data_IF_061592232077
#
_entry.id   IF_061592232077
#
_cell.length_a   1.000
_cell.length_b   1.000
_cell.length_c   1.000
_cell.angle_alpha   90.00
_cell.angle_beta   90.00
_cell.angle_gamma   90.00
#
_symmetry.space_group_name_H-M   'P 1'
#
loop_
_entity.id
_entity.type
_entity.pdbx_description
1 polymer ?
#
# COMPACT_ATOMS: atom_id res chain seq x y z
N UNK A 1 -4.86 -14.58 7.78
CA UNK A 1 -4.22 -14.06 7.56
C UNK A 1 -4.35 -11.94 7.86
N UNK A 2 -5.71 -11.67 7.40
CA UNK A 2 -6.37 -10.49 7.26
C UNK A 2 -6.13 -9.76 8.25
N UNK A 3 -6.33 -10.10 9.59
CA UNK A 3 -6.93 -10.23 10.74
C UNK A 3 -5.05 -9.83 11.46
N UNK A 4 -4.64 -10.16 11.56
CA UNK A 4 -3.32 -10.27 11.58
C UNK A 4 -2.15 -9.05 10.97
N UNK A 5 -2.76 -8.88 9.69
CA UNK A 5 -2.34 -7.83 8.82
C UNK A 5 -3.11 -6.64 9.21
N UNK A 6 -4.16 -6.28 9.50
CA UNK A 6 -4.77 -5.24 10.00
C UNK A 6 -4.20 -4.73 11.47
N UNK A 7 -4.10 -5.76 12.67
CA UNK A 7 -3.10 -5.61 14.04
C UNK A 7 -1.84 -5.02 13.43
N UNK A 8 -1.03 -5.67 12.83
CA UNK A 8 0.38 -5.51 12.37
C UNK A 8 0.46 -3.84 11.88
N UNK A 9 -0.82 -3.52 10.80
CA UNK A 9 -0.72 -2.20 10.12
C UNK A 9 -1.63 -1.16 11.48
N UNK A 10 -2.05 -1.25 12.35
CA UNK A 10 -2.68 -0.95 13.12
C UNK A 10 -1.75 -0.17 14.63
N UNK A 11 -0.76 -1.59 14.50
CA UNK A 11 0.51 -1.24 15.58
C UNK A 11 1.37 -0.69 14.66
N UNK A 12 1.93 -0.26 13.38
CA UNK A 12 2.62 0.66 13.00
C UNK A 12 1.90 1.81 13.39
N UNK A 13 0.55 2.05 12.41
CA UNK A 13 0.38 3.33 12.70
C UNK A 13 0.24 4.10 14.06
N UNK A 14 0.03 3.36 14.96
CA UNK A 14 -0.15 4.05 16.63
C UNK A 14 1.14 4.76 17.02
N UNK A 15 2.13 4.48 16.39
CA UNK A 15 3.54 5.04 16.39
C UNK A 15 3.75 6.58 16.01
N UNK A 16 2.27 6.78 15.44
CA UNK A 16 2.05 8.36 14.59
C UNK A 16 0.94 9.22 15.71
N UNK A 17 1.16 10.05 15.54
CA UNK A 17 -0.27 11.06 16.09
C UNK A 17 -1.67 10.92 15.98
N UNK A 18 -2.13 10.24 16.49
CA UNK A 18 -3.61 10.03 16.45
C UNK A 18 -4.31 10.89 16.42
N UNK A 19 -3.83 11.85 17.12
CA UNK A 19 -5.13 13.33 17.24
C UNK A 19 -4.80 14.02 15.74
N UNK A 20 -3.89 14.00 15.26
CA UNK A 20 -3.64 14.70 14.07
C UNK A 20 -4.88 14.01 12.74
N UNK A 21 -5.74 14.65 12.48
CA UNK A 21 -7.30 14.29 11.66
C UNK A 21 -6.33 13.80 10.31
N UNK A 22 -5.25 14.59 9.67
CA UNK A 22 -4.69 13.91 8.19
C UNK A 22 -4.03 12.22 8.81
N UNK A 23 -3.39 11.78 9.78
CA UNK A 23 -3.79 10.74 10.22
C UNK A 23 -4.68 9.77 10.03
N UNK A 24 -5.84 10.30 10.48
CA UNK A 24 -6.69 9.43 10.54
C UNK A 24 -8.15 9.25 9.25
N UNK A 25 -7.64 10.57 8.51
CA UNK A 25 -8.22 10.45 7.27
C UNK A 25 -7.57 9.24 6.94
N UNK A 26 -6.19 9.35 6.44
CA UNK A 26 -5.37 8.62 5.61
C UNK A 26 -5.19 6.91 6.29
N UNK A 27 -5.80 6.63 7.31
CA UNK A 27 -6.01 5.50 7.94
C UNK A 27 -7.27 5.38 6.98
N UNK A 28 -8.25 5.68 7.21
CA UNK A 28 -9.40 5.54 6.64
C UNK A 28 -9.73 5.33 5.18
N UNK A 29 -8.80 5.81 4.29
CA UNK A 29 -8.33 6.01 2.96
C UNK A 29 -7.92 4.62 2.83
N UNK A 30 -6.95 4.28 3.41
CA UNK A 30 -6.14 3.16 3.32
C UNK A 30 -7.10 1.68 3.44
N UNK A 31 -7.45 1.78 4.37
CA UNK A 31 -8.73 0.40 4.74
C UNK A 31 -9.84 0.70 3.19
N UNK A 32 -10.21 1.51 2.97
CA UNK A 32 -11.22 1.66 1.81
C UNK A 32 -10.51 1.37 0.10
N UNK A 33 -9.40 1.53 -0.02
CA UNK A 33 -8.37 1.11 -0.64
C UNK A 33 -7.97 -0.19 -0.59
N UNK A 34 -7.80 -1.30 0.24
CA UNK A 34 -7.54 -2.08 0.38
C UNK A 34 -8.92 -3.01 -0.08
N UNK A 35 -10.15 -2.72 0.30
CA UNK A 35 -11.48 -3.08 0.11
C UNK A 35 -11.64 -3.02 -1.41
N UNK A 36 -11.25 -1.75 -2.29
CA UNK A 36 -11.42 -2.02 -3.27
C UNK A 36 -10.65 -2.81 -4.20
N UNK A 37 -9.38 -2.70 -3.86
CA UNK A 37 -8.57 -4.17 -4.47
C UNK A 37 -8.93 -5.33 -4.45
N UNK A 38 -9.90 -5.50 -3.41
CA UNK A 38 -10.27 -7.04 -3.03
C UNK A 38 -11.36 -6.78 -4.17
N UNK A 39 -12.04 -6.24 -3.89
CA UNK A 39 -13.04 -5.77 -5.06
C UNK A 39 -13.32 -6.22 -6.60
N UNK A 40 -11.92 -5.58 -7.34
CA UNK A 40 -11.09 -5.20 -8.34
C UNK A 40 -10.86 -6.80 -8.56
N UNK A 41 -10.22 -7.47 -7.84
CA UNK A 41 -9.51 -8.58 -7.70
C UNK A 41 -10.16 -9.77 -7.95
N UNK A 42 -11.31 -9.21 -7.17
CA UNK A 42 -12.56 -10.40 -7.33
C UNK A 42 -13.72 -10.58 -8.57
N UNK A 43 -13.21 -9.54 -9.18
CA UNK A 43 -14.04 -9.17 -10.39
C UNK A 43 -13.32 -9.51 -11.61
N UNK A 44 -12.31 -9.63 -11.28
CA UNK A 44 -10.99 -10.32 -12.32
C UNK A 44 -11.16 -11.39 -12.42
N UNK A 45 -11.73 -12.31 -11.60
CA UNK A 45 -12.23 -13.47 -11.53
C UNK A 45 -10.27 -14.19 -10.59
N UNK A 46 -9.23 -13.61 -9.85
CA UNK A 46 -8.60 -14.04 -9.23
C UNK A 46 -8.78 -15.02 -8.53
N UNK A 47 -7.89 -15.92 -8.10
CA UNK A 47 -8.07 -17.21 -6.91
C UNK A 47 -8.41 -16.13 -5.63
N UNK A 48 -8.73 -17.48 -4.40
CA UNK A 48 -8.86 -16.41 -2.99
C UNK A 48 -7.28 -15.82 -2.64
N UNK A 49 -6.44 -16.36 -3.24
CA UNK A 49 -4.74 -16.22 -3.09
C UNK A 49 -4.27 -15.07 -3.09
N UNK A 50 -4.76 -14.68 -4.54
CA UNK A 50 -4.78 -13.67 -4.93
C UNK A 50 -5.40 -12.18 -4.75
N UNK A 51 -6.61 -12.52 -4.07
CA UNK A 51 -7.70 -11.55 -4.01
C UNK A 51 -6.87 -10.88 -2.35
N UNK A 52 -6.68 -11.80 -1.86
CA UNK A 52 -5.98 -11.81 -0.34
C UNK A 52 -4.74 -10.88 -0.93
N UNK A 53 -3.51 -11.29 -1.73
CA UNK A 53 -2.52 -10.22 -2.47
C UNK A 53 -2.72 -8.95 -2.42
N UNK A 54 -3.55 -9.00 -3.93
CA UNK A 54 -4.39 -7.12 -3.79
C UNK A 54 -4.65 -6.26 -2.53
N UNK A 55 -5.88 -6.97 -1.97
CA UNK A 55 -6.42 -6.32 -0.60
C UNK A 55 -4.93 -5.87 0.23
N UNK A 56 -3.59 -6.38 0.06
CA UNK A 56 -2.81 -6.41 1.41
C UNK A 56 -1.75 -5.34 0.28
N UNK A 57 -2.09 -5.57 -0.54
CA UNK A 57 -0.91 -4.44 -1.89
C UNK A 57 -1.56 -2.82 -1.31
N UNK A 58 -3.04 -2.83 -1.33
CA UNK A 58 -4.19 -1.82 -1.02
C UNK A 58 -3.45 -1.29 0.52
N UNK A 59 -3.92 -1.97 1.53
CA UNK A 59 -3.35 -2.00 2.87
C UNK A 59 -2.05 -1.01 2.90
N UNK A 60 -1.06 -1.95 2.14
CA UNK A 60 0.22 -1.40 2.69
C UNK A 60 0.70 -0.05 1.23
N UNK A 61 -0.18 0.32 0.38
CA UNK A 61 0.42 1.37 -0.83
C UNK A 61 0.53 3.04 -0.33
N UNK A 62 -0.05 2.99 0.77
CA UNK A 62 0.55 4.41 1.30
C UNK A 62 1.23 4.42 2.60
N UNK A 63 1.73 3.44 2.91
CA UNK A 63 2.13 3.01 4.64
C UNK A 63 3.53 4.21 4.38
N UNK A 64 3.92 4.65 3.76
CA UNK A 64 4.85 5.91 3.83
C UNK A 64 4.28 6.96 4.11
N UNK A 65 3.13 7.77 4.12
CA UNK A 65 2.41 8.65 4.32
C UNK A 65 2.72 9.42 6.32
N UNK A 66 2.44 8.11 6.81
CA UNK A 66 2.44 8.65 7.73
C UNK A 66 4.02 9.01 8.51
N UNK A 67 5.48 8.62 7.49
CA UNK A 67 6.41 8.97 7.77
C UNK A 67 6.92 9.88 7.36
N UNK A 68 6.31 10.06 6.19
CA UNK A 68 6.50 11.58 5.61
C UNK A 68 5.80 12.95 6.27
N UNK A 69 4.52 12.58 6.52
CA UNK A 69 3.62 13.72 7.33
C UNK A 69 4.58 13.90 8.87
N UNK A 70 5.09 12.98 9.50
CA UNK A 70 5.93 13.10 10.76
C UNK A 70 7.26 13.53 10.54
N UNK A 71 8.03 13.69 9.51
CA UNK A 71 9.34 13.65 9.16
C UNK A 71 9.14 15.95 8.77
N UNK A 72 8.28 15.61 7.71
CA UNK A 72 8.03 17.12 6.91
C UNK A 72 6.70 17.55 7.35
N UNK A 73 5.86 16.89 7.97
CA UNK A 73 4.60 18.22 8.45
C UNK A 73 3.47 18.30 6.96
N UNK A 74 3.85 17.89 6.26
CA UNK A 74 2.88 17.87 4.72
C UNK A 74 2.79 16.11 4.22
N UNK A 75 1.99 16.07 3.38
CA UNK A 75 1.79 14.82 2.33
C UNK A 75 2.41 15.37 0.68
N UNK A 76 2.71 16.25 0.70
CA UNK A 76 3.39 16.82 -0.17
C UNK A 76 4.91 16.30 -0.65
N UNK A 77 5.01 15.26 -2.11
CA UNK A 77 6.40 15.09 -2.52
C UNK A 77 7.22 15.80 -2.60
N UNK A 78 6.77 16.94 -3.59
CA UNK A 78 7.66 18.42 -3.96
C UNK A 78 7.99 19.22 -2.68
N UNK A 79 7.32 18.76 -2.02
CA UNK A 79 7.76 19.70 -1.08
C UNK A 79 8.64 18.71 0.48
N UNK A 80 8.83 17.65 0.08
CA UNK A 80 9.21 16.88 1.25
C UNK A 80 10.12 15.94 0.31
N UNK A 81 9.38 14.57 0.02
CA UNK A 81 10.38 13.19 -0.66
C UNK A 81 8.94 12.61 -0.81
N UNK A 82 9.53 11.53 -1.90
CA UNK A 82 8.89 10.87 -2.53
C UNK A 82 8.29 9.60 -1.46
N UNK A 83 6.61 10.02 -1.27
CA UNK A 83 6.10 8.77 -0.15
C UNK A 83 6.13 7.75 -0.62
N UNK A 84 6.20 7.21 -2.08
CA UNK A 84 6.65 5.65 -2.33
C UNK A 84 7.69 5.57 -1.98
N UNK A 85 8.84 6.04 -2.23
CA UNK A 85 10.17 5.98 -1.54
C UNK A 85 10.05 5.64 -0.07
N UNK A 86 9.73 6.38 0.37
CA UNK A 86 9.45 6.18 2.10
C UNK A 86 8.80 4.96 2.44
N UNK A 87 7.75 4.89 1.91
CA UNK A 87 7.32 3.56 1.85
C UNK A 87 8.06 2.17 1.61
N UNK A 88 8.92 2.22 0.67
CA UNK A 88 9.70 1.15 0.51
C UNK A 88 10.59 0.75 1.64
N UNK A 89 11.42 2.37 1.94
CA UNK A 89 12.60 1.98 3.37
C UNK A 89 11.81 1.54 4.46
N UNK A 90 10.37 2.31 4.99
CA UNK A 90 9.40 1.28 5.77
C UNK A 90 8.98 0.26 5.75
N UNK A 91 8.87 -0.44 4.41
CA UNK A 91 8.74 -1.91 4.13
C UNK A 91 9.85 -3.13 4.36
N UNK A 92 11.01 -2.24 4.22
CA UNK A 92 12.48 -3.18 4.59
C UNK A 92 12.15 -3.73 6.00
N UNK A 93 11.96 -3.00 6.84
CA UNK A 93 11.64 -3.25 8.31
C UNK A 93 10.12 -4.20 8.63
N UNK A 94 9.35 -3.67 7.88
CA UNK A 94 7.90 -4.33 8.51
C UNK A 94 7.58 -5.23 7.85
N UNK A 95 8.08 -5.52 6.34
CA UNK A 95 7.36 -6.21 5.39
C UNK A 95 7.35 -7.80 6.19
N UNK A 96 8.07 -7.68 7.05
CA UNK A 96 8.10 -9.74 7.88
C UNK A 96 6.89 -9.88 8.95
N UNK A 97 6.06 -8.34 9.00
CA UNK A 97 5.02 -8.63 10.00
C UNK A 97 3.50 -8.70 9.41
N UNK A 98 3.97 -8.74 7.95
CA UNK A 98 2.77 -8.40 6.76
C UNK A 98 2.64 -9.95 6.25
N UNK A 99 3.84 -10.70 5.63
CA UNK A 99 3.83 -11.83 4.71
C UNK A 99 5.69 -12.58 4.85
N UNK A 100 5.75 -13.59 5.01
CA UNK A 100 6.93 -14.00 4.82
C UNK A 100 7.67 -14.66 3.39
N UNK A 101 6.38 -14.62 2.45
CA UNK A 101 6.56 -15.38 1.14
C UNK A 101 7.13 -14.36 0.27
N UNK A 102 8.39 -14.48 -0.49
CA UNK A 102 9.07 -13.99 -1.07
C UNK A 102 8.67 -13.33 -2.46
N UNK A 103 7.57 -14.14 -3.36
CA UNK A 103 7.29 -13.48 -4.59
C UNK A 103 6.07 -12.29 -4.16
N UNK A 104 4.84 -12.58 -2.63
CA UNK A 104 4.29 -11.76 -2.19
C UNK A 104 4.73 -10.15 -1.76
N UNK A 105 6.32 -10.63 -1.72
CA UNK A 105 7.11 -9.50 -0.82
C UNK A 105 7.72 -8.95 -2.38
N UNK A 106 8.05 -8.89 -3.10
CA UNK A 106 8.40 -8.55 -4.57
C UNK A 106 6.83 -7.76 -5.33
N UNK A 107 5.62 -8.39 -5.21
CA UNK A 107 4.66 -7.77 -5.58
C UNK A 107 4.31 -6.74 -4.99
N UNK A 108 4.45 -6.69 -3.72
CA UNK A 108 3.53 -5.72 -2.66
C UNK A 108 5.00 -4.46 -2.97
N UNK A 109 6.25 -4.94 -2.79
CA UNK A 109 6.84 -3.72 -3.37
C UNK A 109 7.06 -3.02 -4.97
N UNK A 110 6.86 -3.55 -5.70
CA UNK A 110 6.38 -3.41 -6.99
C UNK A 110 5.29 -2.18 -6.81
N UNK A 111 4.08 -2.77 -6.56
CA UNK A 111 3.01 -1.92 -6.43
C UNK A 111 2.90 -0.97 -5.53
N UNK A 112 3.34 -1.02 -4.16
CA UNK A 112 4.23 0.21 -3.48
C UNK A 112 4.79 1.39 -4.24
N UNK A 113 6.32 1.02 -4.93
CA UNK A 113 6.80 1.50 -5.53
C UNK A 113 6.02 2.22 -6.45
N UNK A 114 5.31 2.08 -7.29
CA UNK A 114 4.95 2.05 -8.72
C UNK A 114 3.37 3.01 -8.61
N UNK A 115 2.66 2.98 -7.58
CA UNK A 115 1.10 3.54 -7.54
C UNK A 115 0.48 5.08 -7.76
N UNK A 116 2.20 5.80 -7.74
CA UNK A 116 1.88 6.96 -7.90
C UNK A 116 2.05 7.58 -9.02
N UNK A 117 2.88 6.50 -9.75
CA UNK A 117 3.41 6.80 -11.15
C UNK A 117 2.59 7.33 -11.98
N UNK A 118 2.77 8.20 -13.00
CA UNK A 118 1.85 8.63 -13.98
C UNK A 118 1.58 7.26 -14.58
N UNK A 119 2.66 6.62 -15.24
CA UNK A 119 2.33 5.33 -16.42
C UNK A 119 3.64 4.17 -15.51
N UNK A 120 2.93 2.77 -16.14
CA UNK A 120 3.93 2.05 -15.44
C UNK A 120 4.96 1.70 -16.45
N UNK A 121 6.20 1.40 -15.72
CA UNK A 121 7.38 1.17 -17.06
C UNK A 121 6.90 -0.17 -17.53
N UNK A 122 7.61 0.01 -18.64
CA UNK A 122 7.61 -1.41 -19.64
C UNK A 122 8.23 -2.48 -19.15
N UNK A 123 8.28 -3.78 -19.08
CA UNK A 123 9.48 -4.51 -18.53
C UNK A 123 8.86 -5.25 -17.44
N UNK A 124 7.46 -4.84 -16.61
CA UNK A 124 7.39 -5.59 -15.47
C UNK A 124 6.67 -7.09 -16.00
N UNK A 125 6.56 -7.83 -15.69
CA UNK A 125 5.93 -9.41 -16.04
C UNK A 125 4.19 -9.44 -15.65
N UNK A 126 3.77 -9.57 -16.34
CA UNK A 126 2.15 -9.94 -16.83
C UNK A 126 1.77 -9.98 -14.84
N UNK A 127 1.92 -10.54 -14.42
CA UNK A 127 1.84 -10.50 -12.83
C UNK A 127 1.61 -9.08 -11.99
N UNK A 128 3.07 -8.94 -11.92
CA UNK A 128 3.35 -7.39 -11.30
C UNK A 128 2.39 -6.42 -12.33
N UNK A 129 2.43 -6.30 -13.09
CA UNK A 129 1.64 -5.37 -14.19
C UNK A 129 -0.09 -4.97 -13.46
N UNK A 130 -0.27 -6.44 -13.20
CA UNK A 130 -1.94 -7.00 -12.89
C UNK A 130 -2.23 -6.18 -11.03
N UNK A 131 -1.12 -6.87 -10.66
CA UNK A 131 -1.34 -6.13 -9.17
C UNK A 131 -1.17 -4.59 -9.02
N UNK A 132 -0.12 -4.12 -9.58
CA UNK A 132 0.14 -2.56 -10.04
C UNK A 132 -1.32 -1.44 -10.50
N UNK A 133 -1.74 -2.31 -11.63
CA UNK A 133 -2.92 -1.96 -11.86
C UNK A 133 -3.75 -1.90 -10.95
N UNK A 134 -4.37 -3.06 -10.43
CA UNK A 134 -5.02 -2.68 -9.48
C UNK A 134 -5.11 -1.63 -8.36
N UNK A 135 -3.78 -2.12 -7.61
CA UNK A 135 -3.66 -0.75 -6.48
C UNK A 135 -3.27 0.68 -7.05
N UNK A 136 -3.40 0.83 -8.46
CA UNK A 136 -3.38 2.33 -9.28
C UNK A 136 -4.85 2.62 -9.17
N UNK A 137 -5.78 1.78 -9.86
CA UNK A 137 -7.43 1.80 -10.16
C UNK A 137 -8.26 1.99 -8.91
N UNK A 138 -7.56 1.01 -7.82
CA UNK A 138 -8.31 1.49 -6.53
C UNK A 138 -7.86 2.36 -5.78
N UNK A 139 -6.90 3.34 -5.74
CA UNK A 139 -6.38 4.72 -5.12
C UNK A 139 -6.91 5.29 -6.17
N UNK A 140 -7.33 5.63 -7.56
CA UNK A 140 -7.88 6.68 -8.22
C UNK A 140 -9.29 6.93 -7.70
N UNK A 141 -10.07 5.53 -7.27
CA UNK A 141 -11.57 5.53 -7.02
C UNK A 141 -11.51 6.05 -5.74
N UNK A 142 -10.81 6.14 -4.62
CA UNK A 142 -11.11 6.47 -3.41
C UNK A 142 -10.79 8.22 -3.74
#
# INVERSE_FOLDING_TARGET
MRESCLDAFNSYVARYDASDERVALKVEHTYEVAELCDEIARGEGLSPADVDLAWLCGLLHDIGRFEQLCQWGTFSDVDSCSHAAIGIQVLKDEMGSFTCDPEWTHIIERAVALHSDFRLPSGLSARERLFCTITRDADKVD
#
